data_IF_508968007134
#
_entry.id   IF_508968007134
#
_cell.length_a   1.000
_cell.length_b   1.000
_cell.length_c   1.000
_cell.angle_alpha   90.00
_cell.angle_beta   90.00
_cell.angle_gamma   90.00
#
_symmetry.space_group_name_H-M   'P 1'
#
loop_
_entity.id
_entity.type
_entity.pdbx_description
1 polymer ?
#
# COMPACT_ATOMS: atom_id res chain seq x y z
N UNK A 1 -4.80 -3.10 -31.50
CA UNK A 1 -5.24 -3.63 -29.78
C UNK A 1 -5.28 -4.81 -29.44
N UNK A 2 -4.45 -6.00 -30.53
CA UNK A 2 -4.55 -7.42 -30.11
C UNK A 2 -2.99 -7.81 -30.27
N UNK A 3 -2.12 -6.85 -30.89
CA UNK A 3 -0.70 -7.15 -30.60
C UNK A 3 -0.24 -6.68 -28.79
N UNK A 4 -0.73 -5.95 -28.54
CA UNK A 4 0.09 -4.85 -26.99
C UNK A 4 -0.67 -6.17 -25.97
N UNK A 5 -1.30 -7.43 -26.34
CA UNK A 5 -1.67 -8.24 -25.14
C UNK A 5 -0.65 -9.10 -25.05
N UNK A 6 -0.40 -9.38 -26.35
CA UNK A 6 0.64 -10.56 -26.38
C UNK A 6 2.11 -10.09 -26.18
N UNK A 7 2.56 -8.98 -26.31
CA UNK A 7 3.95 -8.99 -25.94
C UNK A 7 3.67 -9.02 -24.02
N UNK A 8 2.87 -8.72 -23.76
CA UNK A 8 2.86 -8.81 -21.94
C UNK A 8 2.48 -10.09 -21.70
N UNK A 9 2.18 -11.14 -21.94
CA UNK A 9 1.71 -12.23 -22.07
C UNK A 9 3.74 -13.58 -22.31
N UNK A 10 4.11 -13.02 -23.27
CA UNK A 10 5.67 -13.41 -23.84
C UNK A 10 6.22 -13.15 -22.54
N UNK A 11 6.23 -12.17 -21.92
CA UNK A 11 7.43 -11.62 -21.09
C UNK A 11 7.09 -12.30 -19.49
N UNK A 12 5.87 -13.02 -19.32
CA UNK A 12 5.44 -13.54 -18.06
C UNK A 12 6.30 -15.52 -18.56
N UNK A 13 5.96 -15.36 -19.61
CA UNK A 13 6.25 -17.05 -19.65
C UNK A 13 7.48 -17.62 -20.37
N UNK A 14 8.31 -16.65 -21.00
CA UNK A 14 9.54 -16.84 -21.86
C UNK A 14 10.35 -17.70 -20.91
N UNK A 15 10.48 -18.99 -20.66
CA UNK A 15 11.32 -19.50 -19.85
C UNK A 15 12.97 -19.54 -19.96
N UNK A 16 13.28 -18.73 -20.92
CA UNK A 16 14.47 -19.18 -21.55
C UNK A 16 15.72 -17.86 -20.84
N UNK A 17 15.31 -17.01 -20.26
CA UNK A 17 16.62 -15.99 -20.05
C UNK A 17 16.10 -15.82 -18.27
N UNK A 18 15.75 -16.60 -17.06
CA UNK A 18 16.06 -17.00 -16.08
C UNK A 18 17.33 -16.56 -15.35
N UNK A 19 17.91 -15.24 -15.43
CA UNK A 19 19.36 -15.33 -14.52
C UNK A 19 19.35 -16.20 -13.30
N UNK A 20 20.55 -16.64 -13.11
CA UNK A 20 20.40 -17.66 -11.57
C UNK A 20 20.03 -17.03 -10.77
N UNK A 21 18.62 -17.90 -10.21
CA UNK A 21 17.74 -17.55 -9.22
C UNK A 21 18.54 -18.14 -7.52
N UNK A 22 19.05 -17.46 -7.37
CA UNK A 22 19.41 -17.68 -5.98
C UNK A 22 18.48 -18.61 -5.01
N UNK A 23 18.81 -19.59 -4.51
CA UNK A 23 17.23 -20.71 -3.92
C UNK A 23 16.79 -19.87 -3.25
N UNK A 24 15.23 -20.08 -3.67
CA UNK A 24 14.00 -19.46 -3.09
C UNK A 24 14.04 -19.81 -1.81
N UNK A 25 13.75 -19.10 -0.97
CA UNK A 25 13.60 -19.90 0.86
C UNK A 25 12.37 -21.00 0.75
N UNK A 26 12.31 -21.62 1.34
CA UNK A 26 11.39 -22.88 1.59
C UNK A 26 10.10 -22.66 2.80
N UNK A 27 10.74 -21.02 3.40
CA UNK A 27 9.98 -20.49 4.81
C UNK A 27 8.22 -20.22 3.71
N UNK A 28 7.42 -20.71 4.25
CA UNK A 28 6.04 -20.55 4.08
C UNK A 28 5.47 -19.77 4.61
N UNK A 29 6.15 -18.77 5.82
CA UNK A 29 4.90 -17.19 6.31
C UNK A 29 6.44 -16.40 5.99
N UNK A 30 6.61 -15.98 4.59
CA UNK A 30 7.45 -14.94 4.38
C UNK A 30 6.76 -13.17 4.32
N UNK A 31 7.73 -12.79 5.06
CA UNK A 31 7.08 -11.56 5.56
C UNK A 31 7.25 -10.28 4.20
N UNK A 32 6.27 -9.00 4.13
CA UNK A 32 5.98 -8.05 3.22
C UNK A 32 7.25 -7.81 2.58
N UNK A 33 8.75 -8.40 3.35
CA UNK A 33 9.89 -7.37 2.88
C UNK A 33 10.77 -8.44 1.90
N UNK A 34 10.58 -9.58 1.97
CA UNK A 34 11.14 -10.85 1.93
C UNK A 34 10.03 -10.94 0.28
N UNK A 35 8.75 -11.13 0.71
CA UNK A 35 8.00 -11.13 -0.61
C UNK A 35 8.45 -10.06 -1.59
N UNK A 36 8.52 -8.97 -1.49
CA UNK A 36 8.96 -8.05 -2.63
C UNK A 36 10.09 -8.04 -2.90
N UNK A 37 11.27 -8.17 -2.18
CA UNK A 37 12.46 -8.81 -3.24
C UNK A 37 12.67 -10.28 -3.81
N UNK A 38 11.83 -11.32 -3.09
CA UNK A 38 12.17 -12.64 -4.10
C UNK A 38 10.84 -12.29 -5.33
N UNK A 39 9.68 -11.03 -5.58
CA UNK A 39 9.18 -10.94 -6.73
C UNK A 39 10.19 -10.43 -7.70
N UNK A 40 11.19 -9.66 -7.06
CA UNK A 40 12.00 -9.05 -8.31
C UNK A 40 13.36 -10.13 -8.48
N UNK A 41 13.38 -11.22 -7.99
CA UNK A 41 14.16 -12.38 -8.48
C UNK A 41 15.55 -11.97 -7.38
N UNK A 42 15.69 -11.25 -6.35
CA UNK A 42 16.95 -10.76 -5.62
C UNK A 42 17.62 -11.97 -4.73
N UNK A 43 18.67 -12.05 -4.97
CA UNK A 43 19.29 -12.59 -3.38
C UNK A 43 19.45 -11.24 -2.28
N UNK A 44 19.70 -11.88 -1.26
CA UNK A 44 19.85 -10.88 -0.37
C UNK A 44 21.20 -9.55 -0.64
N UNK A 45 22.37 -10.75 -1.12
CA UNK A 45 23.46 -9.61 -1.88
C UNK A 45 23.19 -8.83 -2.72
N UNK A 46 22.60 -9.12 -3.92
CA UNK A 46 21.87 -8.29 -4.63
C UNK A 46 21.17 -7.43 -4.34
N UNK A 47 20.18 -7.71 -3.18
CA UNK A 47 19.25 -6.63 -2.54
C UNK A 47 19.97 -5.64 -2.14
N UNK A 48 21.01 -5.93 -0.92
CA UNK A 48 21.89 -5.25 -0.74
C UNK A 48 22.78 -3.83 -1.58
N UNK A 49 23.03 -4.64 -2.82
CA UNK A 49 23.71 -3.69 -3.99
C UNK A 49 22.84 -2.93 -4.27
N UNK A 50 21.60 -3.07 -4.33
CA UNK A 50 20.52 -2.13 -4.77
C UNK A 50 19.99 -0.97 -3.70
N UNK A 51 19.77 -1.87 -2.49
CA UNK A 51 19.59 -0.90 -1.40
C UNK A 51 20.90 0.38 -0.93
N UNK A 52 21.63 -0.02 -1.11
CA UNK A 52 23.33 0.53 -0.69
C UNK A 52 23.68 0.54 0.45
N UNK A 53 22.61 1.20 1.18
CA UNK A 53 22.87 1.52 2.71
C UNK A 53 22.17 0.18 3.85
N UNK A 54 21.89 -0.93 3.12
CA UNK A 54 21.07 -2.07 4.18
C UNK A 54 22.14 -2.92 3.92
N UNK A 55 23.52 -3.58 4.68
CA UNK A 55 23.83 -4.89 4.30
C UNK A 55 22.69 -6.20 4.68
N UNK A 56 22.97 -7.33 4.00
CA UNK A 56 22.78 -8.16 3.38
C UNK A 56 22.41 -9.13 4.86
N UNK A 57 23.11 -9.18 5.99
CA UNK A 57 22.97 -9.46 7.21
C UNK A 57 21.56 -8.96 7.78
N UNK A 58 21.40 -7.76 7.54
CA UNK A 58 20.62 -6.57 8.46
C UNK A 58 19.35 -7.06 7.52
N UNK A 59 19.19 -7.32 6.23
CA UNK A 59 18.00 -7.97 5.25
C UNK A 59 17.53 -8.88 5.80
N UNK A 60 18.50 -9.75 6.52
CA UNK A 60 18.05 -11.22 6.84
C UNK A 60 17.50 -11.07 8.17
N UNK A 61 17.90 -10.21 8.97
CA UNK A 61 16.80 -10.32 10.35
C UNK A 61 15.57 -9.42 9.91
N UNK A 62 15.88 -8.52 9.31
CA UNK A 62 14.48 -8.25 9.13
C UNK A 62 13.20 -8.97 8.31
N UNK A 63 13.78 -9.90 7.46
CA UNK A 63 12.97 -10.96 6.48
C UNK A 63 12.69 -12.22 7.94
N UNK A 64 13.40 -12.38 8.77
CA UNK A 64 12.94 -13.78 9.65
C UNK A 64 12.62 -12.77 11.26
N UNK A 65 12.05 -11.32 11.17
CA UNK A 65 11.34 -10.63 11.86
C UNK A 65 12.41 -10.58 13.70
N UNK A 66 13.32 -11.22 13.36
CA UNK A 66 14.48 -10.21 14.86
C UNK A 66 14.74 -9.18 14.67
N UNK A 67 14.54 -8.11 14.29
CA UNK A 67 14.20 -6.88 13.87
C UNK A 67 13.39 -6.09 13.11
N UNK A 68 12.82 -5.18 13.75
CA UNK A 68 12.19 -3.70 13.34
C UNK A 68 12.81 -3.31 12.12
N UNK A 69 12.13 -2.75 11.01
CA UNK A 69 13.27 -2.11 9.88
C UNK A 69 13.01 -0.55 10.76
N UNK A 70 14.23 0.13 10.15
CA UNK A 70 13.93 1.88 10.48
C UNK A 70 13.30 2.03 9.39
N UNK A 71 12.69 3.52 9.35
CA UNK A 71 11.25 3.76 8.62
C UNK A 71 12.50 4.55 7.44
N UNK A 72 13.40 4.89 7.73
CA UNK A 72 14.44 5.06 6.61
C UNK A 72 15.00 4.43 5.31
N UNK A 73 14.86 3.02 6.15
CA UNK A 73 14.99 2.00 6.01
C UNK A 73 14.01 1.27 5.02
N UNK A 74 12.89 0.78 5.45
CA UNK A 74 11.50 0.85 4.44
C UNK A 74 11.23 1.95 3.34
N UNK A 75 11.67 2.94 3.45
CA UNK A 75 11.52 4.19 2.45
C UNK A 75 11.98 3.50 1.27
N UNK A 76 13.79 3.24 1.40
CA UNK A 76 14.68 3.02 0.88
C UNK A 76 14.14 1.81 -0.24
N UNK A 77 13.26 0.50 0.82
CA UNK A 77 12.95 -0.69 0.68
C UNK A 77 12.20 -0.72 -0.54
N UNK A 78 11.25 0.62 -0.19
CA UNK A 78 9.84 0.81 -0.76
C UNK A 78 9.65 1.51 -2.67
N UNK A 79 10.72 2.31 -2.51
CA UNK A 79 10.99 3.17 -3.36
C UNK A 79 12.12 2.31 -4.50
N UNK A 80 12.95 1.35 -3.80
CA UNK A 80 13.85 0.47 -4.78
C UNK A 80 13.29 -0.65 -5.36
N UNK A 81 12.68 -1.48 -4.53
CA UNK A 81 12.00 -2.36 -4.89
C UNK A 81 10.29 -2.19 -5.65
N UNK A 82 10.08 -0.83 -6.32
CA UNK A 82 8.90 -0.51 -6.38
C UNK A 82 7.48 -1.22 -6.08
N UNK A 83 7.91 -0.91 -4.13
CA UNK A 83 6.53 -1.49 -3.56
C UNK A 83 6.14 -0.43 -2.48
N UNK A 84 5.19 0.81 -3.01
CA UNK A 84 4.94 1.67 -1.83
C UNK A 84 4.27 1.25 -0.74
N UNK A 85 3.53 -0.38 -0.78
CA UNK A 85 2.59 -1.36 -0.78
C UNK A 85 3.30 -1.26 1.55
N UNK A 86 4.94 -1.39 1.24
CA UNK A 86 6.04 -1.39 2.21
C UNK A 86 5.34 -0.26 3.68
N UNK A 87 5.14 0.88 3.13
CA UNK A 87 5.19 1.96 3.66
C UNK A 87 3.89 1.66 4.66
N UNK A 88 2.72 1.57 4.44
CA UNK A 88 1.12 1.55 4.66
C UNK A 88 2.22 0.44 5.75
N UNK A 89 2.54 -1.09 5.35
CA UNK A 89 2.56 -2.27 5.80
C UNK A 89 3.45 -1.98 7.03
N UNK A 90 4.48 -1.33 7.68
CA UNK A 90 5.29 -1.12 8.31
C UNK A 90 4.53 0.42 9.22
N UNK A 91 3.66 1.32 8.94
CA UNK A 91 3.36 2.38 9.59
C UNK A 91 2.06 1.54 10.23
N UNK A 92 1.03 0.32 9.52
CA UNK A 92 0.43 -0.16 10.29
C UNK A 92 -0.02 -0.95 11.15
N UNK A 93 1.38 -2.02 11.11
CA UNK A 93 1.93 -3.25 12.25
C UNK A 93 3.02 -3.00 12.62
N UNK A 94 3.88 -1.88 12.30
CA UNK A 94 5.21 -2.24 13.14
C UNK A 94 5.43 -0.85 14.06
N UNK A 95 5.11 0.34 13.36
CA UNK A 95 5.21 1.51 14.06
C UNK A 95 4.23 1.57 14.97
N UNK A 96 4.54 1.83 16.70
CA UNK A 96 3.59 2.17 17.35
C UNK A 96 2.60 3.08 16.99
N UNK A 97 3.02 3.89 16.61
CA UNK A 97 2.25 4.86 16.77
C UNK A 97 0.88 5.19 14.80
N UNK A 98 2.14 4.40 14.09
CA UNK A 98 1.06 4.20 13.11
C UNK A 98 0.10 2.89 13.04
N UNK A 99 -0.01 1.78 14.10
CA UNK A 99 -0.50 0.85 14.71
C UNK A 99 -2.18 1.63 15.42
N UNK A 100 -1.98 2.40 15.54
CA UNK A 100 -3.12 3.43 16.34
C UNK A 100 -3.94 4.30 15.19
N UNK A 101 -3.04 5.18 14.59
CA UNK A 101 -3.74 6.11 13.26
C UNK A 101 -3.34 5.61 11.71
N UNK A 102 -2.94 4.69 11.33
CA UNK A 102 -2.49 4.30 9.76
C UNK A 102 -3.49 3.23 9.94
N UNK A 103 -4.54 3.14 9.01
CA UNK A 103 -5.24 1.81 8.37
C UNK A 103 -4.22 0.95 7.87
N UNK A 104 -4.94 -0.22 7.46
CA UNK A 104 -4.27 -1.14 7.32
C UNK A 104 -5.09 -1.15 5.65
N UNK A 105 -4.17 -0.69 4.51
CA UNK A 105 -4.51 -0.84 3.12
C UNK A 105 -3.63 -1.54 2.29
N UNK A 106 -4.73 -2.33 1.13
CA UNK A 106 -4.28 -3.24 0.42
C UNK A 106 -4.35 -2.64 -1.19
N UNK A 107 -3.58 -3.12 -1.84
CA UNK A 107 -3.37 -2.66 -3.62
C UNK A 107 -4.88 -3.77 -3.85
N UNK A 108 -5.42 -3.04 -4.63
CA UNK A 108 -6.88 -3.61 -5.35
C UNK A 108 -7.17 -2.84 -6.50
N UNK A 109 -8.13 -3.55 -7.40
CA UNK A 109 -8.21 -3.18 -8.65
C UNK A 109 -8.99 -1.95 -8.97
N UNK A 110 -8.81 -0.73 -9.48
CA UNK A 110 -9.32 0.31 -9.69
C UNK A 110 -10.92 0.56 -9.58
N UNK A 111 -11.31 -0.44 -10.43
CA UNK A 111 -13.01 -0.19 -10.56
C UNK A 111 -13.59 -0.89 -9.16
N UNK A 112 -12.75 -1.61 -8.34
CA UNK A 112 -13.49 -2.08 -7.26
C UNK A 112 -13.48 -1.01 -6.14
N UNK A 113 -11.98 0.00 -6.24
CA UNK A 113 -11.63 1.02 -5.05
C UNK A 113 -13.01 1.96 -5.13
N UNK A 114 -13.27 2.09 -6.98
CA UNK A 114 -13.64 3.31 -7.16
C UNK A 114 -15.43 2.87 -6.47
N UNK A 115 -15.73 1.51 -6.81
CA UNK A 115 -17.21 1.22 -6.57
C UNK A 115 -17.22 1.60 -4.69
N UNK A 116 -16.53 1.25 -4.19
CA UNK A 116 -16.06 0.95 -2.43
C UNK A 116 -16.91 2.57 -2.59
N UNK A 117 -15.83 2.88 -2.80
CA UNK A 117 -15.75 5.07 -2.71
C UNK A 117 -17.36 5.66 -3.19
N UNK A 118 -17.59 5.47 -4.29
CA UNK A 118 -19.16 5.54 -4.22
C UNK A 118 -19.94 4.88 -3.76
N UNK A 119 -19.94 3.61 -3.03
CA UNK A 119 -20.80 2.71 -1.65
C UNK A 119 -20.96 3.92 -0.97
N UNK A 120 -19.99 4.39 -0.44
CA UNK A 120 -19.53 5.06 1.23
C UNK A 120 -19.89 6.44 0.93
N UNK A 121 -19.47 7.02 -0.09
CA UNK A 121 -20.46 8.82 0.07
C UNK A 121 -21.86 8.50 -0.43
N UNK A 122 -22.44 7.10 -1.23
CA UNK A 122 -23.73 7.70 -0.75
C UNK A 122 -24.38 7.24 0.24
N UNK A 123 -23.51 6.30 1.04
CA UNK A 123 -24.15 5.69 2.56
C UNK A 123 -23.80 7.31 3.76
N UNK A 124 -22.94 8.24 3.13
CA UNK A 124 -23.15 9.28 4.11
C UNK A 124 -23.93 10.20 3.59
N UNK A 125 -23.90 10.39 2.24
CA UNK A 125 -25.38 11.66 1.87
C UNK A 125 -26.37 11.59 2.54
N UNK A 126 -26.55 10.12 3.07
CA UNK A 126 -27.89 9.55 3.63
C UNK A 126 -27.93 10.52 4.99
N UNK A 127 -26.75 10.29 5.80
CA UNK A 127 -26.51 10.48 7.13
C UNK A 127 -26.39 11.83 7.23
N UNK A 128 -25.71 12.88 6.81
CA UNK A 128 -25.23 14.24 6.38
C UNK A 128 -26.53 15.34 7.29
N UNK A 129 -27.75 15.10 6.92
CA UNK A 129 -28.79 15.90 7.95
C UNK A 129 -28.74 15.40 9.09
N UNK A 130 -28.42 14.19 9.59
CA UNK A 130 -28.17 13.90 10.72
C UNK A 130 -26.93 14.51 11.65
N UNK A 131 -25.93 13.87 10.93
CA UNK A 131 -24.67 14.58 11.56
C UNK A 131 -24.87 16.04 11.72
N UNK A 132 -25.43 17.27 10.71
CA UNK A 132 -25.53 18.51 11.14
C UNK A 132 -26.33 18.83 12.21
N UNK A 133 -27.86 17.97 12.31
CA UNK A 133 -28.65 18.21 13.71
C UNK A 133 -27.73 17.65 15.23
N UNK A 134 -26.71 16.69 14.74
CA UNK A 134 -26.19 16.14 16.21
C UNK A 134 -25.00 17.12 16.59
N UNK A 135 -24.33 17.80 15.47
CA UNK A 135 -23.70 18.68 15.66
C UNK A 135 -23.98 20.07 16.11
N UNK A 136 -25.13 20.46 15.94
CA UNK A 136 -25.44 22.10 15.98
C UNK A 136 -25.12 22.85 17.45
N UNK A 137 -25.41 22.03 18.69
CA UNK A 137 -24.87 22.23 19.89
C UNK A 137 -23.75 22.32 20.32
N UNK A 138 -22.85 21.49 19.43
CA UNK A 138 -21.16 21.45 19.66
C UNK A 138 -20.86 20.29 21.17
N UNK A 139 -22.19 19.51 21.09
CA UNK A 139 -22.49 18.23 22.07
C UNK A 139 -22.91 17.67 21.67
N UNK A 140 -22.25 16.18 22.27
CA UNK A 140 -22.77 15.02 21.37
C UNK A 140 -23.46 14.46 22.80
N UNK A 141 -25.09 14.42 22.75
CA UNK A 141 -25.81 14.02 23.73
C UNK A 141 -25.79 12.38 24.28
N UNK A 142 -26.66 11.57 24.74
CA UNK A 142 -26.37 10.29 25.24
C UNK A 142 -27.02 9.32 24.36
N UNK A 143 -28.42 9.73 23.78
CA UNK A 143 -29.40 9.66 22.84
C UNK A 143 -28.91 9.79 21.17
N UNK A 144 -28.01 10.32 21.22
CA UNK A 144 -26.81 10.94 20.11
C UNK A 144 -25.80 9.90 19.62
N UNK A 145 -25.54 9.61 20.40
CA UNK A 145 -24.26 8.47 20.63
C UNK A 145 -24.26 7.48 19.41
N UNK A 146 -24.96 7.11 19.64
CA UNK A 146 -24.99 5.54 18.26
C UNK A 146 -25.34 5.95 16.71
N UNK A 147 -25.85 7.34 16.83
CA UNK A 147 -25.93 7.31 15.26
C UNK A 147 -24.29 8.43 14.89
N UNK A 148 -23.75 9.12 16.39
CA UNK A 148 -22.53 9.93 15.84
C UNK A 148 -21.67 8.24 15.54
N UNK A 149 -21.52 7.28 16.15
CA UNK A 149 -20.92 6.08 15.79
C UNK A 149 -21.02 5.79 14.35
N UNK A 150 -22.53 5.74 14.16
CA UNK A 150 -22.29 5.20 13.03
C UNK A 150 -21.90 5.53 11.67
N UNK A 151 -22.42 7.15 11.89
CA UNK A 151 -21.79 8.22 11.44
C UNK A 151 -19.99 8.69 10.90
N UNK A 152 -19.37 8.07 11.81
CA UNK A 152 -17.82 7.97 12.18
C UNK A 152 -17.27 7.23 11.67
N UNK A 153 -18.16 5.66 11.71
CA UNK A 153 -17.62 4.73 10.89
C UNK A 153 -17.83 4.88 9.64
N UNK A 154 -18.95 4.96 9.10
CA UNK A 154 -18.77 5.48 7.32
C UNK A 154 -17.60 6.21 6.93
N UNK A 155 -17.21 7.70 7.71
CA UNK A 155 -16.29 8.76 7.63
C UNK A 155 -14.58 7.73 7.43
N UNK A 156 -14.74 6.79 8.56
CA UNK A 156 -13.43 5.81 8.60
C UNK A 156 -13.45 4.75 7.56
N UNK A 157 -14.72 4.47 7.01
CA UNK A 157 -14.23 3.26 5.45
C UNK A 157 -13.81 4.89 4.16
N UNK A 158 -14.43 5.61 4.25
CA UNK A 158 -14.01 7.16 3.14
C UNK A 158 -12.40 7.04 3.03
N UNK A 159 -12.26 7.43 4.50
CA UNK A 159 -10.60 7.58 4.60
C UNK A 159 -9.73 6.26 4.33
N UNK A 160 -10.65 5.03 4.77
CA UNK A 160 -9.48 3.66 4.18
C UNK A 160 -9.41 3.84 2.82
N UNK A 161 -10.59 4.29 1.98
CA UNK A 161 -10.66 4.02 0.27
C UNK A 161 -9.94 5.29 -0.05
N UNK A 162 -10.14 6.10 0.91
CA UNK A 162 -9.00 7.21 0.30
C UNK A 162 -7.92 6.50 0.07
N UNK A 163 -7.00 6.24 0.94
CA UNK A 163 -5.75 5.44 0.99
C UNK A 163 -5.42 4.67 0.43
N UNK A 164 -6.21 3.74 0.18
CA UNK A 164 -6.41 2.17 -0.96
C UNK A 164 -6.19 2.78 -2.49
N UNK A 165 -7.00 4.23 -2.92
CA UNK A 165 -6.77 5.31 -3.78
C UNK A 165 -5.09 5.56 -4.02
N UNK A 166 -4.41 6.32 -3.12
CA UNK A 166 -3.31 6.89 -2.75
C UNK A 166 -2.74 5.75 -3.06
N UNK A 167 -2.33 4.28 -2.48
CA UNK A 167 -2.02 3.31 -2.60
C UNK A 167 -1.51 3.04 -3.75
N UNK A 168 -2.71 2.82 -4.45
CA UNK A 168 -3.21 2.26 -5.89
C UNK A 168 -2.27 3.35 -7.11
N UNK A 169 -2.33 4.50 -7.16
CA UNK A 169 -1.46 5.43 -7.92
C UNK A 169 -0.43 5.55 -7.42
N UNK A 170 -0.03 5.47 -6.37
CA UNK A 170 2.31 5.33 -5.89
C UNK A 170 2.36 3.81 -6.98
N UNK A 171 1.80 2.81 -6.96
CA UNK A 171 1.92 1.67 -7.12
C UNK A 171 2.14 1.77 -8.83
N UNK A 172 0.86 2.08 -9.55
CA UNK A 172 0.84 2.67 -10.78
C UNK A 172 1.88 3.62 -11.38
N UNK A 173 2.31 4.86 -10.47
CA UNK A 173 3.48 5.59 -10.70
C UNK A 173 5.00 4.96 -10.64
N UNK A 174 4.91 3.69 -9.49
CA UNK A 174 6.59 2.85 -9.90
C UNK A 174 6.48 2.63 -10.65
N UNK A 175 5.87 1.73 -11.00
CA UNK A 175 5.94 1.16 -12.21
C UNK A 175 5.90 1.25 -13.53
N UNK A 176 5.82 2.37 -13.74
CA UNK A 176 5.61 3.28 -14.88
C UNK A 176 4.00 3.41 -16.14
N UNK A 177 3.07 2.61 -15.34
CA UNK A 177 2.09 2.76 -15.98
C UNK A 177 1.25 3.89 -15.64
N UNK A 178 1.40 5.29 -14.53
CA UNK A 178 1.70 6.10 -14.86
C UNK A 178 2.60 7.22 -15.13
N UNK A 179 2.53 7.97 -16.41
CA UNK A 179 3.83 9.13 -16.39
C UNK A 179 3.82 9.76 -15.38
N UNK A 180 4.87 9.45 -14.42
CA UNK A 180 5.23 10.48 -13.07
C UNK A 180 5.86 12.15 -13.34
N UNK A 181 6.05 12.24 -14.78
CA UNK A 181 6.95 13.63 -15.16
C UNK A 181 5.18 14.45 -15.73
N UNK A 182 4.54 13.66 -16.16
CA UNK A 182 3.52 14.59 -16.32
C UNK A 182 2.23 14.53 -15.12
N UNK A 183 2.47 13.67 -14.20
CA UNK A 183 1.39 13.48 -13.29
C UNK A 183 2.12 14.69 -12.06
N UNK A 184 3.27 14.65 -12.08
CA UNK A 184 3.89 16.10 -10.96
C UNK A 184 3.86 17.18 -11.37
N UNK A 185 4.23 17.38 -12.85
CA UNK A 185 3.74 19.01 -13.74
C UNK A 185 2.10 19.36 -13.47
N UNK A 186 0.93 18.34 -13.19
CA UNK A 186 -0.07 18.79 -13.11
C UNK A 186 -0.36 18.74 -11.73
N UNK A 187 0.24 18.75 -10.86
CA UNK A 187 0.65 18.76 -9.65
C UNK A 187 0.80 19.80 -8.78
N UNK A 188 1.85 21.04 -9.60
CA UNK A 188 2.39 21.83 -9.73
C UNK A 188 3.95 21.71 -8.47
N UNK A 189 3.86 20.51 -8.44
CA UNK A 189 5.48 20.03 -7.94
C UNK A 189 6.49 19.73 -8.92
#
# INVERSE_FOLDING_TARGET
LAASRKMCYDFIYNKETRPNMGRTSTKENKNSYQLAREELGLTREKASELLETIAPERIEKIENERTVPRPDEVLTMAEKYKRPALCNYYCSRQCPIGREYVPQVSVRELSAIVLEMLASLNAMDKKKERLIEITADGQISSDEIDDFIRIRQELERISVTVETLQLWTERMLANGQIDAKAYKAKLGE
#
